data_IF_795092146279
#
_entry.id   IF_795092146279
#
_cell.length_a   1.000
_cell.length_b   1.000
_cell.length_c   1.000
_cell.angle_alpha   90.00
_cell.angle_beta   90.00
_cell.angle_gamma   90.00
#
_symmetry.space_group_name_H-M   'P 1'
#
loop_
_entity.id
_entity.type
_entity.pdbx_description
1 polymer ?
#
# COMPACT_ATOMS: atom_id res chain seq x y z
N UNK A 1 60.45 55.83 17.57
CA UNK A 1 60.45 54.71 16.71
C UNK A 1 59.32 53.10 17.27
N UNK A 2 58.35 52.86 16.52
CA UNK A 2 57.48 51.70 16.60
C UNK A 2 57.62 50.52 16.14
N UNK A 3 57.38 49.23 16.20
CA UNK A 3 56.12 48.93 16.51
C UNK A 3 56.08 47.58 17.09
N UNK A 4 55.18 47.01 17.25
CA UNK A 4 54.49 45.71 17.27
C UNK A 4 54.94 44.14 18.24
N UNK A 5 53.99 43.53 19.02
CA UNK A 5 53.18 42.39 18.45
C UNK A 5 52.33 41.97 19.38
N UNK A 6 50.68 41.86 18.84
CA UNK A 6 50.01 40.83 19.40
C UNK A 6 50.17 39.41 19.37
N UNK A 7 50.24 39.08 20.85
CA UNK A 7 50.77 37.15 20.85
C UNK A 7 48.95 36.73 20.47
N UNK A 8 48.84 36.32 19.69
CA UNK A 8 47.71 34.80 18.96
C UNK A 8 47.91 33.76 19.26
N UNK A 9 47.54 33.38 20.34
CA UNK A 9 47.03 31.51 21.07
C UNK A 9 46.96 30.62 19.73
N UNK A 10 48.06 29.87 19.91
CA UNK A 10 48.18 29.01 18.91
C UNK A 10 47.59 27.97 19.64
N UNK A 11 46.40 27.43 20.06
CA UNK A 11 45.94 26.16 20.96
C UNK A 11 46.37 25.17 19.86
N UNK A 12 47.86 24.07 20.13
CA UNK A 12 47.57 22.70 19.04
C UNK A 12 46.86 22.17 19.66
N UNK A 13 45.63 21.78 18.91
CA UNK A 13 45.01 20.09 19.79
C UNK A 13 45.42 19.21 18.41
N UNK A 14 45.83 18.02 19.39
CA UNK A 14 46.59 16.77 18.25
C UNK A 14 44.90 15.65 17.69
N UNK A 15 45.43 16.06 16.68
CA UNK A 15 44.20 15.29 15.74
C UNK A 15 44.44 13.72 16.15
N UNK A 16 43.86 12.95 16.82
CA UNK A 16 43.61 11.71 17.03
C UNK A 16 42.83 10.84 15.82
N UNK A 17 43.82 10.33 14.78
CA UNK A 17 43.44 9.60 14.25
C UNK A 17 42.96 8.24 14.32
N UNK A 18 41.71 8.21 15.16
CA UNK A 18 40.68 6.82 14.82
C UNK A 18 40.30 6.10 14.12
N UNK A 19 41.23 5.04 13.88
CA UNK A 19 41.23 3.99 12.87
C UNK A 19 39.86 3.31 13.11
N UNK A 20 38.48 4.14 12.50
CA UNK A 20 37.48 3.50 12.80
C UNK A 20 37.09 2.14 11.32
N UNK A 21 37.76 1.26 12.03
CA UNK A 21 37.45 -0.62 11.72
C UNK A 21 36.12 -0.89 12.25
N UNK A 22 35.35 -0.26 11.44
CA UNK A 22 33.50 -0.78 11.80
C UNK A 22 33.66 -1.97 11.23
N UNK A 23 33.97 -3.10 11.91
CA UNK A 23 33.79 -4.30 11.96
C UNK A 23 32.13 -4.35 11.51
N UNK A 24 32.01 -4.99 9.85
CA UNK A 24 30.26 -5.08 9.64
C UNK A 24 29.98 -6.58 10.40
N UNK A 25 29.23 -6.13 11.06
CA UNK A 25 28.76 -6.93 11.99
C UNK A 25 26.94 -7.52 11.00
N UNK A 26 26.92 -8.20 10.50
CA UNK A 26 25.74 -8.64 9.35
C UNK A 26 24.33 -8.67 10.78
N UNK A 27 23.70 -7.74 11.20
CA UNK A 27 22.98 -7.59 11.87
C UNK A 27 21.83 -8.67 11.37
N UNK A 28 21.48 -9.76 11.90
CA UNK A 28 20.88 -10.86 11.66
C UNK A 28 19.25 -10.17 11.79
N UNK A 29 18.64 -9.80 10.77
CA UNK A 29 17.37 -8.83 11.42
C UNK A 29 16.53 -10.14 12.26
N UNK A 30 16.04 -9.59 13.64
CA UNK A 30 15.58 -10.17 14.72
C UNK A 30 14.45 -10.20 14.27
N UNK A 31 13.93 -11.28 13.68
CA UNK A 31 12.38 -12.47 13.32
C UNK A 31 11.66 -11.26 13.84
N UNK A 32 10.83 -10.66 13.26
CA UNK A 32 9.59 -10.11 13.85
C UNK A 32 8.74 -11.02 14.49
N UNK A 33 8.56 -10.68 15.71
CA UNK A 33 7.55 -11.67 16.55
C UNK A 33 6.49 -11.80 16.07
N UNK A 34 5.97 -12.72 16.25
CA UNK A 34 4.94 -14.06 15.26
C UNK A 34 3.27 -12.91 15.86
N UNK A 35 2.62 -12.25 15.10
CA UNK A 35 1.66 -11.75 15.66
C UNK A 35 1.50 -10.30 15.09
N UNK A 36 2.51 -9.64 15.08
CA UNK A 36 2.29 -8.06 14.42
C UNK A 36 1.77 -8.07 13.48
N UNK A 37 0.87 -6.66 13.08
CA UNK A 37 0.13 -6.83 11.87
C UNK A 37 1.93 -6.55 11.04
N UNK A 38 1.68 -6.79 9.60
CA UNK A 38 2.83 -5.62 8.92
C UNK A 38 1.55 -3.93 8.66
N UNK A 39 2.70 -3.14 8.91
CA UNK A 39 2.20 -1.82 8.75
C UNK A 39 2.66 -1.32 7.23
N UNK A 40 1.55 -0.73 6.64
CA UNK A 40 1.89 -0.08 5.20
C UNK A 40 1.77 1.81 5.65
N UNK A 41 2.59 2.10 4.93
CA UNK A 41 2.46 4.23 4.87
C UNK A 41 1.23 4.20 4.39
N UNK A 42 0.68 4.64 5.33
CA UNK A 42 -1.00 5.74 4.83
C UNK A 42 -1.15 6.56 3.40
N UNK A 43 -2.40 6.21 2.64
CA UNK A 43 -2.36 6.55 1.23
C UNK A 43 -2.48 8.32 1.64
N UNK A 44 -3.31 8.37 2.64
CA UNK A 44 -3.48 9.91 2.91
C UNK A 44 -2.33 10.53 3.91
N UNK A 45 -1.12 9.60 4.40
CA UNK A 45 -0.10 10.52 5.51
C UNK A 45 0.70 11.03 4.44
N UNK A 46 1.16 11.92 4.99
CA UNK A 46 2.23 13.27 3.76
C UNK A 46 3.43 12.57 3.57
N UNK A 47 3.41 12.26 2.30
CA UNK A 47 5.02 12.15 1.61
C UNK A 47 6.14 12.65 2.13
N UNK A 48 7.27 12.31 2.49
CA UNK A 48 8.55 12.92 3.22
C UNK A 48 8.87 14.25 2.15
N UNK A 49 9.43 15.08 2.30
CA UNK A 49 10.08 16.10 1.32
C UNK A 49 10.82 15.54 0.95
N UNK A 50 11.02 16.00 -0.48
CA UNK A 50 12.06 15.50 -1.45
C UNK A 50 13.41 16.27 -1.60
N UNK A 51 14.63 16.36 -1.48
CA UNK A 51 15.71 16.94 -1.03
C UNK A 51 15.93 17.21 -3.12
N UNK A 52 17.16 18.68 -2.89
CA UNK A 52 17.24 18.66 -3.70
C UNK A 52 18.17 17.84 -5.09
N UNK A 53 18.43 16.92 -4.32
CA UNK A 53 19.11 15.85 -5.64
C UNK A 53 17.87 14.91 -6.03
N UNK A 54 16.88 14.84 -5.23
CA UNK A 54 15.11 14.11 -5.95
C UNK A 54 14.77 14.64 -6.77
N UNK A 55 14.74 16.45 -6.79
CA UNK A 55 14.45 17.33 -7.77
C UNK A 55 15.08 17.17 -8.73
N UNK A 56 16.49 17.17 -9.00
CA UNK A 56 17.27 17.17 -10.10
C UNK A 56 17.18 16.02 -10.72
N UNK A 57 16.82 14.37 -10.08
CA UNK A 57 17.43 13.20 -10.20
C UNK A 57 15.64 13.06 -11.41
N UNK A 58 14.54 13.86 -10.79
CA UNK A 58 13.05 13.35 -11.49
C UNK A 58 13.50 13.80 -12.75
N UNK A 59 13.84 14.76 -12.67
CA UNK A 59 13.96 15.96 -13.84
C UNK A 59 14.79 15.18 -14.83
N UNK A 60 16.36 14.83 -14.85
CA UNK A 60 17.53 14.19 -15.46
C UNK A 60 16.73 12.36 -15.70
N UNK A 61 16.40 12.16 -14.64
CA UNK A 61 15.92 10.77 -15.27
C UNK A 61 14.94 10.70 -16.38
N UNK A 62 13.94 11.99 -16.05
CA UNK A 62 13.14 12.22 -17.37
C UNK A 62 13.38 12.71 -18.86
N UNK A 63 14.34 13.46 -19.06
CA UNK A 63 15.52 13.54 -19.99
C UNK A 63 15.48 12.61 -20.23
N UNK A 64 16.83 11.98 -19.47
CA UNK A 64 17.54 11.07 -19.89
C UNK A 64 16.55 9.75 -20.57
N UNK A 65 15.52 9.64 -19.91
CA UNK A 65 14.76 8.31 -20.56
C UNK A 65 14.02 8.68 -21.70
N UNK A 66 13.41 10.07 -21.95
CA UNK A 66 13.02 10.64 -23.34
C UNK A 66 14.07 10.31 -24.37
N UNK A 67 15.08 11.23 -23.96
CA UNK A 67 16.18 10.33 -25.11
C UNK A 67 16.86 9.01 -25.71
N UNK A 68 16.54 8.43 -24.12
CA UNK A 68 16.79 6.97 -24.44
C UNK A 68 15.95 6.21 -25.40
N UNK A 69 14.89 6.59 -25.29
CA UNK A 69 13.00 5.94 -25.89
C UNK A 69 13.09 4.35 -25.20
N UNK A 70 12.28 3.79 -26.17
CA UNK A 70 11.39 2.29 -25.78
C UNK A 70 12.40 1.25 -25.61
N UNK A 71 13.83 1.21 -25.77
CA UNK A 71 14.55 0.32 -26.29
C UNK A 71 15.47 -0.19 -24.71
N UNK A 72 14.54 -1.13 -24.62
CA UNK A 72 14.92 -1.76 -22.90
C UNK A 72 14.80 -1.21 -21.62
N UNK A 73 13.47 -0.62 -21.29
CA UNK A 73 13.69 0.29 -19.98
C UNK A 73 13.79 -0.50 -18.43
N UNK A 74 14.27 -1.51 -18.05
CA UNK A 74 14.26 -2.66 -17.47
C UNK A 74 16.30 -2.17 -17.16
N UNK A 75 16.78 -2.38 -17.84
CA UNK A 75 18.16 -2.79 -17.77
C UNK A 75 19.52 -1.40 -17.68
N UNK A 76 18.46 -0.40 -18.10
CA UNK A 76 18.70 0.94 -18.54
C UNK A 76 18.85 1.81 -17.23
N UNK A 77 17.90 1.70 -16.62
CA UNK A 77 17.69 2.39 -15.57
C UNK A 77 19.10 2.42 -14.46
N UNK A 78 19.79 1.17 -14.35
CA UNK A 78 20.99 1.51 -13.58
C UNK A 78 21.35 2.50 -14.42
N UNK A 79 21.98 2.42 -15.42
CA UNK A 79 22.77 3.18 -16.39
C UNK A 79 22.56 4.75 -15.98
N UNK A 80 21.27 5.23 -16.13
CA UNK A 80 20.54 6.18 -16.13
C UNK A 80 20.99 6.71 -14.39
N UNK A 81 20.46 5.97 -13.58
CA UNK A 81 20.81 6.47 -12.32
C UNK A 81 22.59 6.68 -12.05
N UNK A 82 23.41 6.12 -12.78
CA UNK A 82 24.57 6.44 -12.56
C UNK A 82 24.94 7.82 -13.33
N UNK A 83 24.36 7.47 -14.89
CA UNK A 83 24.64 9.15 -15.23
C UNK A 83 23.96 10.26 -14.45
N UNK A 84 23.22 10.76 -14.20
CA UNK A 84 22.21 11.27 -12.70
C UNK A 84 23.56 11.43 -11.52
N UNK A 85 24.14 10.53 -10.61
CA UNK A 85 24.72 10.85 -9.86
C UNK A 85 25.62 11.51 -10.22
N UNK A 86 26.66 11.18 -11.35
CA UNK A 86 27.79 11.50 -11.94
C UNK A 86 27.35 13.15 -12.24
N UNK A 87 26.15 13.47 -12.68
CA UNK A 87 25.56 14.90 -13.29
C UNK A 87 25.59 15.88 -11.94
N UNK A 88 24.64 15.31 -10.65
CA UNK A 88 24.72 15.71 -9.38
C UNK A 88 26.21 16.49 -8.87
N UNK A 89 26.89 15.39 -8.97
CA UNK A 89 28.49 15.68 -8.61
C UNK A 89 29.24 16.90 -9.29
N UNK A 90 29.29 16.77 -10.82
CA UNK A 90 29.52 17.82 -11.92
C UNK A 90 29.02 19.07 -12.02
N UNK A 91 27.66 19.70 -10.63
CA UNK A 91 26.67 20.44 -10.71
C UNK A 91 27.50 21.69 -10.03
N UNK A 92 27.54 22.60 -10.54
CA UNK A 92 28.06 23.83 -10.06
C UNK A 92 27.21 24.62 -8.95
N UNK A 93 28.05 24.81 -7.57
CA UNK A 93 27.61 25.38 -6.53
C UNK A 93 26.08 26.38 -6.81
N UNK A 94 26.00 27.04 -7.86
CA UNK A 94 24.70 28.19 -8.43
C UNK A 94 23.92 27.68 -8.92
N UNK A 95 23.77 26.09 -9.68
CA UNK A 95 22.79 25.76 -10.76
C UNK A 95 22.21 24.63 -9.48
N UNK A 96 23.24 24.39 -8.18
CA UNK A 96 22.93 23.56 -7.00
C UNK A 96 22.06 24.21 -6.09
N UNK A 97 22.32 25.57 -6.06
CA UNK A 97 21.64 26.52 -5.24
C UNK A 97 19.74 26.68 -5.71
N UNK A 98 19.50 26.64 -6.69
CA UNK A 98 18.36 26.71 -7.39
C UNK A 98 17.11 24.84 -7.21
N UNK A 99 18.49 24.06 -6.75
CA UNK A 99 17.89 22.80 -6.70
C UNK A 99 17.34 22.64 -4.66
N UNK A 100 18.32 23.61 -4.27
CA UNK A 100 18.50 23.42 -3.11
C UNK A 100 17.05 24.43 -2.45
N UNK A 101 17.02 25.24 -3.52
CA UNK A 101 16.06 26.55 -3.02
C UNK A 101 14.21 25.48 -3.27
N UNK A 102 14.36 24.64 -4.39
CA UNK A 102 13.31 23.49 -4.69
C UNK A 102 13.44 23.21 -3.29
N UNK A 103 14.15 22.50 -2.67
CA UNK A 103 14.17 21.58 -1.74
C UNK A 103 14.01 22.29 -0.14
N UNK A 104 13.90 23.52 -0.36
CA UNK A 104 13.36 24.43 0.81
C UNK A 104 12.12 24.51 0.79
N UNK A 105 11.47 25.10 -0.09
CA UNK A 105 10.19 24.91 -0.64
C UNK A 105 9.24 23.71 -0.53
N UNK A 106 9.64 22.71 -0.86
CA UNK A 106 8.72 21.21 -0.29
C UNK A 106 9.06 20.74 1.07
N UNK A 107 10.21 21.10 1.86
CA UNK A 107 10.20 20.82 3.15
C UNK A 107 8.91 21.67 3.89
N UNK A 108 8.92 22.96 3.69
CA UNK A 108 7.72 23.77 4.09
C UNK A 108 6.49 23.16 3.37
N UNK A 109 6.34 22.57 2.40
CA UNK A 109 5.40 22.03 2.04
C UNK A 109 5.09 20.71 2.93
N UNK A 110 6.46 20.56 3.21
CA UNK A 110 5.89 19.03 3.86
C UNK A 110 5.69 19.51 5.57
N UNK A 111 6.26 20.35 6.17
CA UNK A 111 6.03 20.65 7.49
C UNK A 111 4.60 21.20 7.67
N UNK A 112 4.17 22.10 6.94
CA UNK A 112 2.75 22.41 6.80
C UNK A 112 1.56 21.25 6.55
N UNK A 113 1.87 20.48 5.68
CA UNK A 113 1.16 19.08 5.76
C UNK A 113 1.00 18.45 6.90
N UNK A 114 2.43 18.17 7.25
CA UNK A 114 2.52 17.23 8.71
C UNK A 114 1.94 18.14 9.70
N UNK A 115 1.77 19.39 10.14
CA UNK A 115 1.11 19.69 11.14
C UNK A 115 -0.28 20.07 10.93
N UNK A 116 -0.46 20.03 9.76
CA UNK A 116 -2.20 19.71 9.58
C UNK A 116 -2.65 18.25 9.64
N UNK A 117 -1.71 16.97 9.47
CA UNK A 117 -1.84 15.88 9.47
C UNK A 117 -2.36 15.30 10.63
N UNK A 118 -3.58 14.47 11.24
CA UNK A 118 -3.70 13.79 12.60
C UNK A 118 -4.12 12.68 12.75
N UNK A 119 -4.26 11.87 11.00
CA UNK A 119 -4.11 10.76 11.26
C UNK A 119 -3.01 9.73 11.39
N UNK A 120 -3.17 8.25 11.45
CA UNK A 120 -2.09 7.40 11.79
C UNK A 120 -0.89 7.44 10.48
N UNK A 121 -0.07 7.51 10.87
CA UNK A 121 1.61 7.12 9.89
C UNK A 121 1.53 5.95 9.09
N UNK A 122 0.96 4.90 9.96
CA UNK A 122 1.20 3.81 9.28
C UNK A 122 0.15 3.24 9.77
N UNK A 123 -1.13 2.51 8.82
CA UNK A 123 -2.35 1.27 9.01
C UNK A 123 -1.68 -0.13 8.88
N UNK A 124 -2.13 -0.62 9.58
CA UNK A 124 -2.29 -2.16 9.09
C UNK A 124 -2.58 -3.14 7.81
N UNK A 125 -1.84 -3.63 7.12
CA UNK A 125 -1.95 -4.02 5.71
C UNK A 125 -2.97 -5.13 5.85
N UNK A 126 -4.38 -4.35 5.56
CA UNK A 126 -5.19 -5.26 5.37
C UNK A 126 -5.14 -6.79 4.02
N UNK A 127 -5.33 -8.11 4.75
CA UNK A 127 -4.73 -8.91 3.52
C UNK A 127 -6.21 -9.26 2.86
N UNK A 128 -6.26 -8.93 1.39
CA UNK A 128 -7.48 -9.36 0.84
C UNK A 128 -8.37 -10.59 0.99
N UNK A 129 -9.42 -10.29 1.53
CA UNK A 129 -10.34 -11.57 1.72
C UNK A 129 -10.40 -12.49 0.52
N UNK A 130 -10.31 -13.71 0.77
CA UNK A 130 -10.33 -14.57 -0.34
C UNK A 130 -11.76 -14.90 -0.62
N UNK A 131 -12.03 -14.98 -1.89
CA UNK A 131 -13.57 -15.25 -2.65
C UNK A 131 -13.80 -16.98 -1.38
N UNK A 132 -15.60 -16.54 -1.51
CA UNK A 132 -15.71 -17.60 -0.45
C UNK A 132 -16.12 -18.82 -1.94
N UNK A 133 -16.36 -18.71 -2.65
CA UNK A 133 -16.73 -19.69 -3.88
C UNK A 133 -14.77 -19.84 -4.56
N UNK A 134 -13.84 -19.14 -4.41
CA UNK A 134 -12.72 -19.91 -4.90
C UNK A 134 -12.11 -21.13 -3.68
N UNK A 135 -11.74 -21.88 -4.51
CA UNK A 135 -11.46 -23.19 -4.41
C UNK A 135 -10.18 -22.88 -3.33
N UNK A 136 -10.27 -23.58 -2.28
CA UNK A 136 -9.23 -23.78 -1.13
C UNK A 136 -8.33 -24.58 -1.30
N UNK A 137 -7.30 -24.63 -1.39
CA UNK A 137 -5.83 -25.17 -1.28
C UNK A 137 -5.59 -26.36 -0.59
N UNK A 138 -5.36 -27.73 -1.22
CA UNK A 138 -5.44 -28.98 -0.80
C UNK A 138 -4.39 -29.21 0.17
N UNK A 139 -4.55 -29.86 1.19
CA UNK A 139 -3.75 -30.26 2.49
C UNK A 139 -2.21 -31.18 2.38
N UNK A 140 -1.39 -30.44 2.90
CA UNK A 140 -0.27 -31.55 2.11
C UNK A 140 0.04 -32.65 2.81
N UNK A 141 0.57 -34.08 2.44
CA UNK A 141 0.94 -35.23 2.80
C UNK A 141 1.44 -35.48 4.55
N UNK A 142 2.09 -34.32 4.85
CA UNK A 142 2.32 -34.24 6.75
C UNK A 142 1.15 -33.90 7.47
N UNK A 143 0.33 -32.86 6.58
CA UNK A 143 -0.65 -32.35 7.08
C UNK A 143 -1.93 -32.96 7.43
N UNK A 144 -1.97 -33.85 6.61
CA UNK A 144 -2.91 -35.49 6.35
C UNK A 144 -2.83 -35.87 7.77
N UNK A 145 -1.29 -36.28 7.85
CA UNK A 145 -0.99 -37.36 8.44
C UNK A 145 -1.13 -36.68 10.11
N UNK A 146 -0.46 -35.51 10.17
CA UNK A 146 -0.83 -34.40 11.29
C UNK A 146 -2.08 -34.85 11.94
N UNK A 147 -3.31 -34.35 11.06
CA UNK A 147 -4.63 -34.74 11.44
C UNK A 147 -5.29 -35.74 12.14
N UNK A 148 -4.33 -36.84 11.25
CA UNK A 148 -5.23 -38.17 11.90
C UNK A 148 -4.34 -38.25 13.51
N UNK A 149 -3.22 -37.89 13.14
CA UNK A 149 -2.68 -38.42 14.67
C UNK A 149 -2.21 -37.33 16.14
N UNK A 150 -2.84 -36.16 15.56
CA UNK A 150 -2.76 -34.87 16.70
C UNK A 150 -3.91 -35.43 18.07
N UNK A 151 -5.16 -36.22 17.39
CA UNK A 151 -6.02 -36.83 18.81
C UNK A 151 -4.94 -37.42 19.77
N UNK A 152 -4.52 -38.52 19.07
CA UNK A 152 -3.70 -39.43 20.14
C UNK A 152 -2.78 -38.76 20.34
N UNK A 153 -1.99 -37.73 20.13
CA UNK A 153 -0.74 -37.53 20.75
C UNK A 153 -1.45 -36.56 21.99
N UNK A 154 -2.11 -35.65 21.38
CA UNK A 154 -2.77 -34.91 22.46
C UNK A 154 -3.74 -35.29 23.90
N UNK A 155 -3.98 -36.61 23.37
CA UNK A 155 -4.31 -37.74 24.64
C UNK A 155 -3.85 -37.81 25.46
N UNK A 156 -2.53 -38.15 24.99
CA UNK A 156 -1.56 -38.95 25.79
C UNK A 156 -0.89 -37.40 26.69
N UNK A 157 -0.43 -36.20 25.47
CA UNK A 157 0.43 -34.83 26.31
C UNK A 157 -1.35 -34.29 26.49
N UNK A 158 -2.22 -34.18 27.57
CA UNK A 158 -3.19 -33.19 27.42
C UNK A 158 -2.73 -32.09 27.55
N UNK A 159 -1.63 -31.46 28.89
CA UNK A 159 -1.22 -30.36 28.95
C UNK A 159 -0.54 -29.91 28.08
N UNK A 160 0.44 -30.83 27.15
CA UNK A 160 1.22 -29.98 26.17
C UNK A 160 0.15 -28.44 25.56
N UNK A 161 1.43 -28.01 25.04
CA UNK A 161 0.46 -26.95 24.24
C UNK A 161 0.58 -27.45 22.65
N UNK A 162 -0.25 -27.03 22.06
CA UNK A 162 -0.59 -27.09 20.46
C UNK A 162 0.73 -26.67 19.80
N UNK A 163 1.50 -26.05 19.71
CA UNK A 163 2.96 -25.52 19.52
C UNK A 163 4.47 -26.92 19.72
N UNK A 164 4.05 -27.28 21.21
CA UNK A 164 4.22 -28.57 21.38
C UNK A 164 4.11 -29.65 21.03
N UNK A 165 2.53 -30.30 20.79
CA UNK A 165 2.17 -31.14 19.78
C UNK A 165 2.19 -31.35 18.19
N UNK A 166 2.22 -30.00 17.61
CA UNK A 166 2.84 -29.78 16.65
C UNK A 166 4.65 -30.39 16.46
N UNK A 167 5.14 -29.74 17.23
CA UNK A 167 6.55 -30.62 17.30
C UNK A 167 7.04 -31.72 17.32
N UNK A 168 6.26 -32.64 17.79
CA UNK A 168 6.41 -33.94 18.05
C UNK A 168 5.87 -34.58 17.05
N UNK A 169 4.92 -34.20 16.54
CA UNK A 169 4.32 -34.72 14.88
C UNK A 169 5.24 -34.54 13.94
N UNK A 170 6.12 -33.36 13.96
CA UNK A 170 6.83 -33.28 13.06
C UNK A 170 7.94 -33.82 12.90
N UNK A 171 8.78 -33.97 14.32
CA UNK A 171 9.85 -35.44 14.90
C UNK A 171 9.46 -36.87 14.07
N UNK A 172 8.02 -37.01 14.57
CA UNK A 172 7.33 -38.51 13.72
C UNK A 172 7.38 -38.94 12.11
N UNK A 173 6.64 -37.80 11.65
CA UNK A 173 7.19 -37.57 10.71
C UNK A 173 8.15 -37.51 10.05
N UNK A 174 9.16 -37.38 10.58
CA UNK A 174 10.66 -37.54 9.50
C UNK A 174 11.61 -39.12 9.89
N UNK A 175 10.41 -39.18 11.41
CA UNK A 175 11.06 -40.61 11.09
C UNK A 175 10.42 -42.05 10.91
N UNK A 176 9.10 -41.58 9.93
CA UNK A 176 7.93 -42.60 9.41
C UNK A 176 8.74 -42.99 8.18
N UNK A 177 8.90 -44.48 7.92
CA UNK A 177 9.67 -45.00 6.53
C UNK A 177 8.66 -44.44 5.36
N UNK A 178 9.12 -44.52 4.48
CA UNK A 178 9.33 -43.89 2.91
C UNK A 178 7.83 -44.62 2.62
N UNK A 179 7.82 -45.62 2.76
CA UNK A 179 6.44 -46.34 2.26
C UNK A 179 4.81 -46.09 2.95
N UNK A 180 5.08 -45.89 4.38
CA UNK A 180 4.14 -45.11 5.22
C UNK A 180 3.81 -43.66 5.01
N UNK A 181 4.82 -43.03 4.71
CA UNK A 181 5.03 -41.86 4.15
C UNK A 181 3.86 -41.77 2.29
N UNK A 182 4.33 -42.22 1.73
CA UNK A 182 3.87 -42.49 0.16
C UNK A 182 2.48 -42.48 0.32
N UNK A 183 1.90 -43.35 1.12
CA UNK A 183 0.38 -42.94 1.09
C UNK A 183 -0.26 -42.12 0.95
N UNK A 184 0.11 -41.08 1.98
CA UNK A 184 0.17 -39.64 2.55
C UNK A 184 0.52 -38.84 1.07
N UNK A 185 1.28 -39.00 0.76
CA UNK A 185 1.96 -38.46 -0.84
C UNK A 185 0.97 -38.43 -1.78
N UNK A 186 0.30 -39.54 -2.20
CA UNK A 186 -0.19 -40.35 -3.24
C UNK A 186 -1.40 -39.53 -2.49
N UNK A 187 -2.13 -39.55 -1.52
CA UNK A 187 -3.17 -38.57 -1.21
C UNK A 187 -3.50 -36.88 -1.65
N UNK A 188 -1.93 -36.63 -1.09
CA UNK A 188 -1.77 -35.06 -1.56
C UNK A 188 -1.68 -35.13 -3.04
N UNK A 189 -1.23 -36.15 -3.60
CA UNK A 189 -1.20 -35.75 -4.87
C UNK A 189 -2.35 -35.79 -5.51
N UNK A 190 -3.62 -36.54 -5.14
CA UNK A 190 -5.19 -36.27 -5.84
C UNK A 190 -5.64 -35.32 -5.08
N UNK A 191 -5.94 -35.30 -3.99
CA UNK A 191 -6.10 -33.62 -4.13
C UNK A 191 -5.76 -32.61 -4.45
N UNK A 192 -4.46 -32.63 -4.73
CA UNK A 192 -3.82 -31.79 -5.85
C UNK A 192 -4.13 -31.38 -7.17
N UNK A 193 -4.21 -32.43 -7.63
CA UNK A 193 -5.23 -32.88 -9.21
C UNK A 193 -6.59 -32.24 -9.03
N UNK A 194 -7.60 -32.69 -8.07
CA UNK A 194 -8.81 -32.40 -8.15
C UNK A 194 -8.66 -30.82 -8.31
N UNK A 195 -7.54 -30.05 -6.98
CA UNK A 195 -7.75 -28.57 -7.09
C UNK A 195 -7.87 -28.24 -8.31
N UNK A 196 -6.51 -28.31 -8.71
CA UNK A 196 -5.89 -27.65 -10.51
C UNK A 196 -7.47 -28.12 -11.41
N UNK A 197 -7.76 -29.10 -10.94
CA UNK A 197 -9.14 -29.10 -12.24
C UNK A 197 -10.60 -28.14 -11.33
N UNK A 198 -10.69 -28.09 -10.38
CA UNK A 198 -11.45 -27.21 -9.82
C UNK A 198 -11.01 -25.78 -9.22
N UNK A 199 -10.00 -24.97 -9.49
CA UNK A 199 -9.34 -23.77 -9.98
C UNK A 199 -9.62 -23.43 -11.71
N UNK A 200 -9.33 -24.55 -12.53
CA UNK A 200 -9.48 -24.16 -13.96
C UNK A 200 -11.16 -23.89 -13.93
N UNK A 201 -12.16 -24.90 -13.34
CA UNK A 201 -13.42 -24.26 -13.37
C UNK A 201 -13.55 -23.00 -12.98
N UNK A 202 -13.20 -22.79 -11.83
CA UNK A 202 -13.21 -21.12 -11.20
C UNK A 202 -12.78 -20.48 -12.21
N UNK A 203 -11.45 -20.46 -12.67
CA UNK A 203 -11.04 -19.75 -13.72
C UNK A 203 -12.33 -18.59 -14.96
N UNK A 204 -12.44 -20.53 -14.91
CA UNK A 204 -13.27 -20.29 -16.38
C UNK A 204 -14.77 -19.65 -15.91
N UNK A 205 -14.69 -20.15 -15.45
CA UNK A 205 -16.54 -18.91 -14.49
C UNK A 205 -16.14 -17.85 -14.44
N UNK A 206 -15.30 -17.27 -13.97
CA UNK A 206 -14.80 -15.95 -13.56
C UNK A 206 -14.64 -15.43 -15.23
N UNK A 207 -13.76 -16.18 -15.83
CA UNK A 207 -13.79 -15.30 -16.91
C UNK A 207 -15.17 -15.43 -17.90
N UNK A 208 -16.11 -16.47 -18.20
CA UNK A 208 -17.32 -16.00 -18.35
C UNK A 208 -18.42 -15.11 -17.82
N UNK A 209 -18.28 -14.83 -16.35
CA UNK A 209 -18.94 -13.68 -15.61
C UNK A 209 -18.66 -12.63 -15.89
N UNK A 210 -16.86 -11.80 -16.32
CA UNK A 210 -16.23 -10.84 -16.82
C UNK A 210 -16.82 -11.20 -17.99
N UNK A 211 -17.12 -12.19 -19.47
CA UNK A 211 -17.97 -11.76 -20.81
C UNK A 211 -18.87 -11.85 -21.16
N UNK A 212 -19.63 -12.12 -19.70
CA UNK A 212 -21.51 -12.04 -20.00
C UNK A 212 -22.09 -10.78 -20.11
N UNK A 213 -22.22 -10.10 -20.98
CA UNK A 213 -22.63 -8.37 -21.35
C UNK A 213 -23.59 -8.16 -19.91
N UNK A 214 -23.60 -7.41 -18.85
CA UNK A 214 -24.62 -7.10 -17.74
C UNK A 214 -25.64 -6.54 -18.65
N UNK A 215 -26.71 -7.44 -18.46
CA UNK A 215 -28.30 -7.64 -18.33
C UNK A 215 -28.20 -5.77 -18.45
N UNK A 216 -28.24 -5.17 -19.91
CA UNK A 216 -28.74 -3.53 -19.71
C UNK A 216 -30.04 -3.37 -19.26
N UNK A 217 -29.49 -2.85 -17.91
CA UNK A 217 -30.90 -2.26 -17.04
C UNK A 217 -31.94 -2.37 -18.24
N UNK A 218 -33.42 -2.95 -17.95
CA UNK A 218 -34.61 -2.88 -18.38
C UNK A 218 -34.48 -0.51 -18.62
N UNK A 219 -34.53 -0.56 -19.66
CA UNK A 219 -34.64 1.23 -19.75
C UNK A 219 -36.23 1.12 -18.77
N UNK A 220 -36.44 1.91 -17.85
CA UNK A 220 -37.74 2.11 -17.18
C UNK A 220 -38.21 2.91 -18.41
N UNK A 221 -38.98 2.08 -19.03
CA UNK A 221 -40.44 2.43 -19.80
C UNK A 221 -40.75 3.88 -19.64
N UNK A 222 -40.42 5.00 -19.86
CA UNK A 222 -41.17 6.04 -19.76
C UNK A 222 -42.65 5.55 -19.19
N UNK A 223 -43.03 5.86 -18.11
CA UNK A 223 -44.27 5.69 -17.39
C UNK A 223 -44.58 7.29 -18.15
N UNK A 224 -45.37 7.02 -18.40
CA UNK A 224 -46.87 7.94 -20.06
C UNK A 224 -46.93 9.12 -18.33
N UNK A 225 -46.55 10.56 -18.14
CA UNK A 225 -47.24 11.30 -17.18
C UNK A 225 -48.99 11.04 -17.71
N UNK A 226 -49.60 10.55 -17.03
CA UNK A 226 -51.13 10.96 -17.21
C UNK A 226 -51.30 12.43 -17.24
N UNK A 227 -51.86 12.90 -18.64
CA UNK A 227 -52.29 14.18 -18.94
C UNK A 227 -53.73 14.51 -18.08
N UNK A 228 -53.28 15.43 -16.84
CA UNK A 228 -54.14 16.29 -15.97
C UNK A 228 -55.54 16.74 -17.12
N UNK A 229 -56.34 16.34 -17.68
CA UNK A 229 -57.57 17.11 -17.54
C UNK A 229 -58.21 18.40 -16.98
N UNK A 230 -57.59 19.85 -17.78
CA UNK A 230 -57.79 20.64 -16.58
C UNK A 230 -59.72 20.89 -17.40
N UNK A 231 -60.25 20.65 -16.62
CA UNK A 231 -62.11 20.76 -17.25
C UNK A 231 -62.19 21.80 -16.01
N UNK A 232 -62.67 23.43 -16.35
CA UNK A 232 -62.95 23.84 -15.80
C UNK A 232 -64.27 24.26 -15.09
N UNK A 233 -64.20 24.67 -13.68
CA UNK A 233 -65.33 25.12 -12.90
C UNK A 233 -65.45 26.28 -12.47
N UNK A 234 -66.10 27.70 -13.48
CA UNK A 234 -66.16 28.67 -12.86
C UNK A 234 -66.63 28.80 -11.43
N UNK A 235 -66.35 29.64 -10.45
CA UNK A 235 -66.96 30.77 -9.65
C UNK A 235 -66.65 31.48 -9.43
N UNK A 236 -67.66 32.73 -10.64
CA UNK A 236 -67.55 33.96 -9.93
C UNK A 236 -67.35 34.85 -9.24
N UNK A 237 -66.51 35.86 -9.25
CA UNK A 237 -66.76 37.30 -8.53
C UNK A 237 -66.16 37.75 -7.12
N UNK A 238 -64.88 38.12 -6.64
CA UNK A 238 -65.00 39.05 -5.92
C UNK A 238 -64.14 39.97 -6.17
N UNK A 239 -64.91 40.52 -7.55
CA UNK A 239 -63.74 41.78 -7.84
C UNK A 239 -64.67 43.09 -7.94
N UNK A 240 -66.09 43.47 -6.94
CA UNK A 240 -66.54 44.31 -6.69
C UNK A 240 -67.12 44.68 -5.51
N UNK A 241 -66.19 45.42 -4.58
CA UNK A 241 -66.44 45.99 -3.01
C UNK A 241 -65.06 45.83 -2.38
N UNK A 242 -64.31 46.82 -2.42
CA UNK A 242 -64.92 48.02 -2.35
C UNK A 242 -63.68 49.48 -3.16
N UNK A 243 -64.46 50.32 -3.54
CA UNK A 243 -64.23 51.44 -3.99
C UNK A 243 -64.21 52.40 -2.50
N UNK A 244 -63.34 53.37 -2.18
CA UNK A 244 -63.81 54.72 -1.42
C UNK A 244 -63.13 54.71 -0.07
N UNK A 245 -62.68 55.69 0.61
CA UNK A 245 -62.39 57.28 0.57
C UNK A 245 -61.26 57.58 2.02
N UNK A 246 -60.73 58.00 1.41
CA UNK A 246 -60.47 59.24 2.34
C UNK A 246 -60.43 59.44 3.63
N UNK A 247 -59.44 59.93 4.91
CA UNK A 247 -59.33 60.22 5.59
C UNK A 247 -58.07 61.26 5.86
N UNK A 248 -58.59 62.47 5.21
CA UNK A 248 -57.56 63.59 5.95
C UNK A 248 -58.36 63.97 6.90
N UNK A 249 -57.38 64.56 7.95
CA UNK A 249 -57.90 65.77 8.90
C UNK A 249 -57.69 65.19 10.69
N UNK A 250 -56.59 65.20 11.28
CA UNK A 250 -55.94 66.47 12.47
C UNK A 250 -56.85 66.16 13.62
N UNK A 251 -56.17 66.64 14.81
CA UNK A 251 -55.32 68.37 14.69
C UNK A 251 -54.10 68.39 15.04
#
# INVERSE_FOLDING_TARGET
PTPTTTVSKNGSSPQQQGTNTKAKATRRRSRAKAGVAKLKKDPKAPRRFKSAFIFFSTEKHKEIRKRMGKQGAKEKTTIVAKMVSEAWKGLPPNERAIWEEKARKDKERFEAEKSTYKGPWRVPVERPQRDPNAPKRPISAFLLFSNSNRSGVKQRFPEATNADVSRTLAALWKELPKDARQVYEEQEQKLRQEYKVAVAKFRAQEKAKLLLPQPSQPQRAAAALPTVCEQSVDTLSWNSMLRAGDESVFP
#
